data_IF_950425432684
#
_entry.id   IF_950425432684
#
_cell.length_a   1.000
_cell.length_b   1.000
_cell.length_c   1.000
_cell.angle_alpha   90.00
_cell.angle_beta   90.00
_cell.angle_gamma   90.00
#
_symmetry.space_group_name_H-M   'P 1'
#
loop_
_entity.id
_entity.type
_entity.pdbx_description
1 polymer ?
#
# COMPACT_ATOMS: atom_id res chain seq x y z
N UNK A 1 5.78 -21.21 43.80
CA UNK A 1 4.89 -21.54 42.77
C UNK A 1 5.87 -21.36 41.17
N UNK A 2 5.99 -22.05 40.47
CA UNK A 2 6.90 -21.87 39.31
C UNK A 2 6.47 -21.41 38.49
N UNK A 3 6.78 -20.55 37.89
CA UNK A 3 6.11 -19.39 36.77
C UNK A 3 6.41 -20.72 35.50
N UNK A 4 5.76 -21.41 34.44
CA UNK A 4 5.92 -21.72 33.48
C UNK A 4 6.71 -21.34 32.58
N UNK A 5 7.55 -22.04 31.62
CA UNK A 5 8.06 -21.54 30.63
C UNK A 5 6.60 -21.12 29.64
N UNK A 6 7.15 -20.02 28.30
CA UNK A 6 6.40 -19.27 27.59
C UNK A 6 6.69 -20.11 26.32
N UNK A 7 6.17 -21.19 25.95
CA UNK A 7 6.36 -22.06 24.71
C UNK A 7 6.61 -20.83 23.32
N UNK A 8 7.99 -21.40 22.76
CA UNK A 8 8.57 -20.22 22.19
C UNK A 8 7.85 -20.60 20.57
N UNK A 9 7.03 -19.78 19.82
CA UNK A 9 6.41 -19.73 18.57
C UNK A 9 6.87 -20.56 17.59
N UNK A 10 6.46 -21.31 17.16
CA UNK A 10 7.50 -21.97 15.92
C UNK A 10 7.52 -21.14 14.72
N UNK A 11 8.20 -21.03 13.77
CA UNK A 11 8.52 -20.10 12.72
C UNK A 11 7.55 -20.78 11.48
N UNK A 12 6.31 -19.33 11.27
CA UNK A 12 5.90 -20.13 10.17
C UNK A 12 6.07 -20.29 9.05
N UNK A 13 6.49 -21.37 8.41
CA UNK A 13 6.72 -21.48 7.58
C UNK A 13 6.83 -20.62 6.03
N UNK A 14 7.80 -20.09 5.97
CA UNK A 14 7.97 -19.17 4.71
C UNK A 14 7.21 -19.78 3.01
N UNK A 15 6.45 -19.18 2.52
CA UNK A 15 6.00 -19.34 1.37
C UNK A 15 6.49 -19.92 0.23
N UNK A 16 6.26 -21.60 -0.18
CA UNK A 16 7.15 -21.39 -1.56
C UNK A 16 8.13 -20.51 -2.28
N UNK A 17 9.04 -20.95 -2.55
CA UNK A 17 10.48 -20.25 -2.56
C UNK A 17 9.57 -19.87 -4.34
N UNK A 18 8.86 -18.84 -4.46
CA UNK A 18 9.35 -18.36 -5.93
C UNK A 18 10.66 -18.41 -6.29
N UNK A 19 11.35 -18.84 -7.36
CA UNK A 19 12.84 -18.66 -7.76
C UNK A 19 13.01 -17.35 -7.81
N UNK A 20 14.33 -16.64 -7.32
CA UNK A 20 14.76 -15.30 -6.74
C UNK A 20 14.31 -14.27 -8.12
N UNK A 21 14.15 -14.72 -9.39
CA UNK A 21 13.75 -13.58 -10.42
C UNK A 21 12.16 -12.91 -10.79
N UNK A 22 11.35 -13.77 -9.67
CA UNK A 22 10.01 -13.92 -10.42
C UNK A 22 9.33 -12.91 -8.91
N UNK A 23 10.32 -12.62 -7.96
CA UNK A 23 9.91 -11.70 -6.30
C UNK A 23 10.17 -10.11 -6.75
N UNK A 24 9.39 -9.45 -6.75
CA UNK A 24 9.15 -7.68 -6.58
C UNK A 24 9.04 -7.68 -5.37
N UNK A 25 8.48 -7.65 -4.24
CA UNK A 25 8.67 -7.36 -3.04
C UNK A 25 9.09 -8.50 -1.80
N UNK A 26 10.49 -8.70 -1.26
CA UNK A 26 10.59 -9.43 -0.17
C UNK A 26 10.60 -8.15 0.92
N UNK A 27 10.05 -8.82 2.09
CA UNK A 27 10.18 -8.20 3.55
C UNK A 27 10.01 -9.43 4.56
N UNK A 28 11.22 -8.97 5.19
CA UNK A 28 12.39 -9.92 6.25
C UNK A 28 12.57 -9.81 7.60
N UNK A 29 12.14 -10.55 8.35
CA UNK A 29 12.22 -10.01 9.48
C UNK A 29 11.58 -8.36 10.20
N UNK A 30 10.84 -7.90 9.71
CA UNK A 30 11.02 -6.57 9.82
C UNK A 30 9.78 -6.11 10.68
N UNK A 31 10.60 -5.38 11.78
CA UNK A 31 9.80 -4.51 13.24
C UNK A 31 9.46 -3.30 12.84
N UNK A 32 8.67 -2.65 13.41
CA UNK A 32 8.22 -0.90 14.13
C UNK A 32 7.90 -0.86 15.12
N UNK A 33 8.92 -0.25 15.70
CA UNK A 33 8.39 0.23 17.24
C UNK A 33 7.93 1.49 17.51
N UNK A 34 7.32 2.19 17.83
CA UNK A 34 7.09 3.42 18.24
C UNK A 34 7.27 4.15 19.53
N UNK A 35 8.25 4.83 20.18
CA UNK A 35 8.23 5.30 21.52
C UNK A 35 7.28 5.72 21.64
N UNK A 36 6.81 5.69 23.06
CA UNK A 36 5.48 6.49 24.06
C UNK A 36 6.16 7.27 24.89
N UNK A 37 5.64 8.43 24.48
CA UNK A 37 5.98 9.45 25.54
C UNK A 37 5.64 9.25 27.00
N UNK A 38 6.68 8.69 27.33
CA UNK A 38 6.15 8.99 29.18
C UNK A 38 6.35 10.19 29.73
N UNK A 39 5.31 10.24 30.53
CA UNK A 39 5.27 11.56 31.61
C UNK A 39 6.18 11.43 33.00
N UNK A 40 7.25 11.99 32.75
CA UNK A 40 8.31 11.86 33.88
C UNK A 40 10.05 11.29 33.73
N UNK A 41 10.67 12.01 34.45
CA UNK A 41 12.38 12.30 34.19
C UNK A 41 12.93 10.79 34.29
N UNK A 42 12.09 9.81 35.31
CA UNK A 42 12.95 8.83 35.47
C UNK A 42 11.87 7.33 35.10
N UNK A 43 10.82 7.16 33.52
CA UNK A 43 10.25 6.20 33.31
C UNK A 43 10.79 5.34 32.03
N UNK A 44 11.26 4.23 32.24
CA UNK A 44 11.69 3.34 30.88
C UNK A 44 11.12 3.91 29.63
N UNK A 45 11.44 3.86 28.47
CA UNK A 45 10.76 4.42 27.31
C UNK A 45 9.99 2.58 26.93
N UNK A 46 8.79 3.29 26.97
CA UNK A 46 7.61 1.80 26.72
C UNK A 46 7.48 2.14 24.82
N UNK A 47 7.31 1.59 24.48
CA UNK A 47 7.22 1.07 23.17
C UNK A 47 5.89 0.23 22.65
N UNK A 48 5.47 1.23 21.70
CA UNK A 48 4.46 0.47 20.74
C UNK A 48 4.71 -0.18 19.81
N UNK A 49 4.34 -1.90 19.75
CA UNK A 49 4.84 -2.57 18.70
C UNK A 49 3.81 -2.90 17.66
N UNK A 50 4.12 -2.18 16.32
CA UNK A 50 3.47 -1.86 15.34
C UNK A 50 3.18 -3.13 14.97
N UNK A 51 4.65 -3.10 14.77
CA UNK A 51 5.10 -4.47 13.12
C UNK A 51 5.93 -5.67 14.03
N UNK A 52 6.08 -6.69 13.96
CA UNK A 52 7.16 -7.09 14.87
C UNK A 52 7.75 -8.72 14.40
N UNK A 53 8.14 -8.51 13.76
CA UNK A 53 9.19 -9.97 12.83
C UNK A 53 8.00 -10.20 11.95
N UNK A 54 7.87 -9.31 11.00
CA UNK A 54 7.09 -9.89 9.72
C UNK A 54 7.68 -10.13 8.25
N UNK A 55 7.29 -10.99 8.09
CA UNK A 55 8.09 -11.00 6.92
C UNK A 55 7.26 -11.99 5.62
N UNK A 56 6.94 -11.49 4.69
CA UNK A 56 6.06 -12.10 3.75
C UNK A 56 6.99 -11.83 2.31
N UNK A 57 6.38 -12.35 1.36
CA UNK A 57 7.06 -12.02 -0.53
C UNK A 57 5.83 -12.14 -1.50
N UNK A 58 6.06 -11.77 -2.40
CA UNK A 58 5.21 -10.90 -3.20
C UNK A 58 5.73 -11.35 -4.56
N UNK A 59 5.43 -11.83 -5.23
CA UNK A 59 5.55 -12.02 -6.77
C UNK A 59 5.18 -11.17 -7.72
N UNK A 60 5.94 -10.60 -8.78
CA UNK A 60 5.15 -10.17 -9.78
C UNK A 60 4.05 -10.01 -10.33
N UNK A 61 3.49 -9.27 -10.74
CA UNK A 61 1.78 -9.51 -11.31
C UNK A 61 0.95 -9.76 -10.51
N UNK A 62 0.97 -10.57 -8.95
CA UNK A 62 0.32 -10.99 -8.25
C UNK A 62 -0.18 -10.30 -6.93
N UNK A 63 -1.36 -10.45 -6.34
CA UNK A 63 -1.88 -9.60 -5.63
C UNK A 63 -1.75 -10.38 -4.15
N UNK A 64 -1.11 -9.59 -3.09
CA UNK A 64 -0.79 -10.19 -1.66
C UNK A 64 -1.31 -9.27 -0.71
N UNK A 65 -2.70 -10.12 -0.47
CA UNK A 65 -3.19 -9.83 0.68
C UNK A 65 -3.24 -9.78 2.18
N UNK A 66 -3.33 -8.42 3.23
CA UNK A 66 -3.24 -8.18 4.47
C UNK A 66 -4.09 -7.92 4.76
N UNK A 67 -4.80 -8.98 6.06
CA UNK A 67 -6.48 -9.24 6.28
C UNK A 67 -5.62 -9.14 8.37
N UNK A 68 -6.54 -8.23 8.85
CA UNK A 68 -6.58 -8.38 10.34
C UNK A 68 -7.19 -7.06 11.04
N UNK A 69 -7.73 -7.38 12.38
CA UNK A 69 -7.94 -6.72 12.84
C UNK A 69 -7.45 -4.97 13.20
N UNK A 70 -8.64 -3.79 13.27
CA UNK A 70 -8.33 -2.61 13.38
C UNK A 70 -7.53 -2.09 14.36
N UNK A 71 -5.85 -1.65 13.81
CA UNK A 71 -4.75 -1.24 14.82
C UNK A 71 -4.00 -2.35 15.02
N UNK A 72 -4.07 -3.51 14.85
CA UNK A 72 -2.93 -4.43 14.22
C UNK A 72 -1.42 -4.05 13.83
N UNK A 73 -1.72 -3.15 13.00
CA UNK A 73 -0.25 -2.72 12.51
C UNK A 73 -0.84 -2.46 10.75
N UNK A 74 -1.18 -3.05 10.03
CA UNK A 74 -1.25 -3.07 8.72
C UNK A 74 -0.88 -2.16 7.57
N UNK A 75 -1.03 -1.02 8.26
CA UNK A 75 -1.17 0.10 7.99
C UNK A 75 0.16 0.81 7.90
N UNK A 76 0.85 0.52 9.09
CA UNK A 76 2.11 0.43 9.60
C UNK A 76 3.25 0.24 8.88
N UNK A 77 2.58 -1.51 8.73
CA UNK A 77 4.03 -2.49 7.73
C UNK A 77 3.46 -1.71 5.91
N UNK A 78 2.15 -1.61 5.43
CA UNK A 78 2.28 -0.86 4.27
C UNK A 78 3.17 0.69 3.60
N UNK A 79 3.29 1.11 5.18
CA UNK A 79 3.73 2.74 5.38
C UNK A 79 5.06 2.02 5.57
N UNK A 80 5.75 1.37 6.18
CA UNK A 80 7.14 0.49 6.51
C UNK A 80 7.96 0.61 4.81
N UNK A 81 6.96 -0.63 3.97
CA UNK A 81 6.89 -1.12 2.55
C UNK A 81 7.15 0.31 1.42
N UNK A 82 6.04 1.09 1.95
CA UNK A 82 6.21 2.24 1.26
C UNK A 82 7.94 3.10 1.47
N UNK A 83 8.45 2.59 2.25
CA UNK A 83 9.69 3.70 3.03
C UNK A 83 8.94 5.36 3.27
N UNK A 84 7.91 5.34 3.98
CA UNK A 84 7.11 6.51 4.64
C UNK A 84 7.18 6.42 6.16
N UNK A 85 7.98 5.56 6.77
CA UNK A 85 8.61 5.22 8.26
C UNK A 85 9.43 4.16 8.05
N UNK A 86 10.33 4.33 8.24
CA UNK A 86 11.98 3.64 8.64
C UNK A 86 11.56 2.71 9.30
N UNK A 87 11.78 1.66 9.28
CA UNK A 87 11.89 0.66 10.25
C UNK A 87 13.05 0.37 11.28
N UNK A 88 12.36 -0.29 12.07
CA UNK A 88 13.02 -0.16 13.32
C UNK A 88 14.77 -1.46 13.29
N UNK A 89 14.18 -2.58 12.88
CA UNK A 89 14.93 -3.78 11.99
C UNK A 89 14.63 -4.27 11.04
N UNK A 90 15.12 -5.50 10.73
CA UNK A 90 14.84 -6.32 9.39
C UNK A 90 14.92 -5.67 8.11
N UNK A 91 14.69 -6.48 7.18
CA UNK A 91 14.65 -6.11 5.93
C UNK A 91 13.62 -6.01 4.49
N UNK A 92 13.65 -4.95 3.83
CA UNK A 92 13.31 -4.53 2.75
C UNK A 92 13.67 -4.75 1.47
N UNK A 93 13.48 -5.64 0.65
CA UNK A 93 14.08 -5.91 -0.52
C UNK A 93 13.05 -5.74 -1.86
N UNK A 94 12.98 -5.07 -2.81
CA UNK A 94 11.81 -4.17 -3.54
C UNK A 94 12.69 -4.52 -5.07
N UNK A 95 12.73 -5.12 -6.10
CA UNK A 95 13.38 -5.72 -6.94
C UNK A 95 14.73 -5.93 -7.55
N UNK A 96 14.83 -6.79 -6.80
CA UNK A 96 16.18 -7.05 -6.28
C UNK A 96 17.50 -6.14 -5.18
N UNK A 97 16.88 -5.02 -4.96
CA UNK A 97 17.64 -3.95 -4.31
C UNK A 97 16.75 -4.24 -2.98
N UNK A 98 18.09 -4.23 -2.24
CA UNK A 98 17.54 -3.71 -0.44
C UNK A 98 17.46 -2.26 -0.48
N UNK A 99 16.09 -1.70 0.04
CA UNK A 99 15.61 -0.61 0.16
C UNK A 99 15.87 0.09 1.79
N UNK A 100 15.61 -1.22 2.79
CA UNK A 100 15.84 -0.70 3.69
C UNK A 100 16.16 0.56 4.80
N UNK A 101 17.48 0.73 3.93
CA UNK A 101 18.49 2.08 4.95
C UNK A 101 18.73 3.34 3.57
N UNK A 102 18.03 2.91 2.73
CA UNK A 102 18.26 4.30 1.74
C UNK A 102 17.75 5.59 1.74
N UNK A 103 18.68 6.69 1.61
CA UNK A 103 18.39 7.68 1.85
C UNK A 103 17.32 7.81 1.04
N UNK A 104 16.92 9.57 1.84
CA UNK A 104 15.82 9.78 1.10
C UNK A 104 15.98 10.55 -0.76
N UNK A 105 17.09 10.91 -0.97
CA UNK A 105 17.94 11.15 -2.18
C UNK A 105 17.92 9.63 -3.06
N UNK A 106 18.30 8.51 -2.45
CA UNK A 106 17.79 7.19 -3.41
C UNK A 106 16.77 6.63 -3.48
N UNK A 107 16.01 6.94 -2.51
CA UNK A 107 14.90 6.02 -2.41
C UNK A 107 13.77 7.34 -3.76
N UNK A 108 14.12 8.45 -4.29
CA UNK A 108 13.35 9.12 -5.20
C UNK A 108 12.98 8.82 -6.39
N UNK A 109 13.81 7.66 -6.92
CA UNK A 109 13.55 7.49 -8.22
C UNK A 109 12.96 5.83 -7.89
N UNK A 110 12.81 4.91 -7.07
CA UNK A 110 12.14 3.85 -6.26
C UNK A 110 10.53 4.47 -6.14
N UNK A 111 10.13 5.81 -5.45
CA UNK A 111 9.51 6.30 -5.50
C UNK A 111 8.23 6.69 -6.17
N UNK A 112 8.70 6.12 -7.59
CA UNK A 112 8.10 6.35 -8.72
C UNK A 112 7.65 4.65 -9.35
N UNK A 113 8.26 3.70 -8.36
CA UNK A 113 7.80 2.22 -8.82
C UNK A 113 7.03 1.89 -7.85
N UNK A 114 6.79 2.08 -6.27
CA UNK A 114 6.34 2.19 -5.85
C UNK A 114 5.05 3.16 -5.08
N UNK A 115 3.67 2.97 -5.65
CA UNK A 115 3.02 3.86 -5.31
C UNK A 115 1.93 3.56 -4.18
N UNK A 116 1.71 4.79 -3.35
CA UNK A 116 0.53 4.09 -2.15
C UNK A 116 -1.13 4.98 -2.80
N UNK A 117 -2.06 3.91 -2.48
CA UNK A 117 -3.41 4.52 -2.25
C UNK A 117 -3.73 4.57 -1.08
N UNK A 118 -4.13 5.67 -0.45
CA UNK A 118 -4.76 5.32 1.21
C UNK A 118 -6.03 5.00 1.57
N UNK A 119 -6.23 5.10 2.99
CA UNK A 119 -7.65 4.46 3.44
C UNK A 119 -8.40 5.97 3.12
N UNK A 120 -8.02 7.02 3.62
CA UNK A 120 -9.15 8.00 3.28
C UNK A 120 -9.31 8.76 1.91
N UNK A 121 -9.88 8.73 0.85
CA UNK A 121 -9.78 9.39 -0.35
C UNK A 121 -9.74 10.95 -0.31
N UNK A 122 -10.86 11.02 0.79
CA UNK A 122 -11.17 12.89 0.81
C UNK A 122 -9.72 13.07 1.31
N UNK A 123 -9.11 12.50 2.50
CA UNK A 123 -8.21 13.85 3.21
C UNK A 123 -6.75 13.38 2.54
N UNK A 124 -6.65 12.48 1.62
CA UNK A 124 -5.79 12.47 0.53
C UNK A 124 -5.63 13.25 -0.65
N UNK A 125 -6.89 14.21 -1.00
CA UNK A 125 -7.12 15.19 -1.78
C UNK A 125 -6.90 16.28 -1.35
N UNK A 126 -6.22 17.43 -1.92
CA UNK A 126 -6.32 18.37 -1.82
C UNK A 126 -7.77 19.64 -2.24
N UNK A 127 -8.54 19.64 -1.42
CA UNK A 127 -10.01 20.23 -1.66
C UNK A 127 -9.72 21.41 -2.66
N UNK A 128 -9.09 22.50 -2.35
CA UNK A 128 -8.98 23.31 -3.05
C UNK A 128 -8.02 23.39 -4.18
N UNK A 129 -7.84 22.06 -4.60
CA UNK A 129 -7.15 21.82 -6.54
C UNK A 129 -7.88 20.92 -7.13
N UNK A 130 -7.28 21.49 -8.67
CA UNK A 130 -8.44 21.10 -9.78
C UNK A 130 -7.85 19.38 -9.83
N UNK A 131 -8.97 18.53 -9.79
CA UNK A 131 -8.67 17.09 -9.90
C UNK A 131 -7.26 16.85 -11.17
N UNK A 132 -7.40 17.63 -12.26
CA UNK A 132 -6.43 17.51 -13.29
C UNK A 132 -4.99 17.72 -13.06
N UNK A 133 -5.08 19.00 -12.12
CA UNK A 133 -4.02 19.46 -10.98
C UNK A 133 -2.82 18.22 -10.15
N UNK A 134 -3.78 17.69 -9.26
CA UNK A 134 -3.70 16.44 -8.54
C UNK A 134 -3.17 15.45 -9.42
N UNK A 135 -4.14 14.80 -10.43
CA UNK A 135 -3.95 13.64 -10.94
C UNK A 135 -2.26 14.33 -11.82
N UNK A 136 -2.37 15.43 -12.43
CA UNK A 136 -0.85 15.43 -13.01
C UNK A 136 0.11 16.02 -11.93
N UNK A 137 0.40 16.13 -10.70
CA UNK A 137 1.03 16.30 -10.19
C UNK A 137 2.66 15.72 -10.30
N UNK A 138 2.22 14.19 -10.03
CA UNK A 138 3.78 13.51 -10.96
C UNK A 138 4.25 13.91 -11.75
N UNK A 139 3.64 14.17 -13.05
CA UNK A 139 4.07 14.71 -14.23
C UNK A 139 4.74 16.15 -14.04
N UNK A 140 4.52 16.82 -13.27
CA UNK A 140 5.45 18.17 -13.12
C UNK A 140 6.42 18.11 -12.03
N UNK A 141 5.95 17.40 -11.04
CA UNK A 141 6.98 17.20 -9.99
C UNK A 141 8.61 16.79 -10.88
N UNK A 142 8.52 15.84 -11.29
CA UNK A 142 8.93 14.95 -11.92
C UNK A 142 9.74 15.43 -13.28
N UNK A 143 8.77 16.37 -13.62
CA UNK A 143 9.32 17.06 -15.40
C UNK A 143 9.15 16.15 -16.50
N UNK A 144 7.86 14.99 -16.09
CA UNK A 144 7.92 14.10 -17.34
C UNK A 144 7.24 14.34 -18.03
N UNK A 145 6.32 15.70 -17.88
CA UNK A 145 5.26 16.20 -18.84
C UNK A 145 4.71 17.52 -18.33
N UNK A 146 4.60 18.57 -19.50
CA UNK A 146 3.97 19.90 -19.19
C UNK A 146 2.90 20.39 -20.40
N UNK A 147 2.40 21.37 -19.97
CA UNK A 147 1.61 22.12 -21.25
C UNK A 147 0.35 20.98 -21.77
N UNK A 148 0.19 21.16 -22.96
CA UNK A 148 -0.98 20.25 -23.32
C UNK A 148 -0.32 18.98 -23.20
N UNK A 149 0.56 18.18 -23.31
CA UNK A 149 1.29 16.76 -23.31
C UNK A 149 0.61 16.60 -22.09
N UNK A 150 1.05 17.21 -20.80
CA UNK A 150 0.81 16.72 -19.58
C UNK A 150 -1.17 16.38 -19.08
N UNK A 151 -1.59 17.52 -19.87
CA UNK A 151 -3.00 17.78 -20.36
C UNK A 151 -3.73 16.66 -20.72
N UNK A 152 -3.55 16.01 -21.60
CA UNK A 152 -3.56 14.57 -22.23
C UNK A 152 -3.35 13.86 -21.78
N UNK A 153 -1.93 13.14 -21.05
CA UNK A 153 -1.45 12.41 -19.89
C UNK A 153 -3.15 11.65 -18.95
N UNK A 154 -3.33 13.04 -18.46
CA UNK A 154 -3.96 13.14 -17.24
C UNK A 154 -5.61 12.71 -17.76
N UNK A 155 -5.78 13.09 -18.82
CA UNK A 155 -7.30 12.72 -19.51
C UNK A 155 -7.59 11.93 -19.98
N UNK A 156 -6.07 11.09 -20.25
CA UNK A 156 -6.00 9.25 -20.55
C UNK A 156 -6.26 8.44 -19.38
N UNK A 157 -5.29 9.12 -18.39
CA UNK A 157 -5.64 8.54 -17.04
C UNK A 157 -7.15 8.50 -16.35
N UNK A 158 -7.67 9.58 -16.46
CA UNK A 158 -9.09 9.58 -16.26
C UNK A 158 -9.79 8.93 -16.60
N UNK A 159 -9.77 8.42 -18.01
CA UNK A 159 -10.94 7.86 -18.91
C UNK A 159 -10.13 6.38 -18.51
N UNK A 160 -9.15 5.70 -18.37
CA UNK A 160 -8.84 4.47 -18.13
C UNK A 160 -9.04 4.32 -16.78
N UNK A 161 -9.41 5.19 -15.78
CA UNK A 161 -10.02 4.86 -14.26
C UNK A 161 -11.46 4.92 -14.20
N UNK A 162 -12.19 5.30 -15.49
CA UNK A 162 -13.47 5.38 -15.65
C UNK A 162 -14.51 6.49 -14.99
N UNK A 163 -13.33 8.00 -15.44
CA UNK A 163 -14.08 9.28 -15.42
C UNK A 163 -13.80 10.31 -16.45
N UNK A 164 -15.02 10.77 -16.63
CA UNK A 164 -14.92 11.81 -17.25
C UNK A 164 -13.93 12.28 -17.49
N UNK A 165 -13.14 12.67 -18.56
CA UNK A 165 -11.81 13.77 -19.07
C UNK A 165 -11.99 15.12 -19.32
N UNK A 166 -13.51 15.17 -19.37
CA UNK A 166 -13.82 16.96 -19.01
C UNK A 166 -13.98 17.67 -18.15
N UNK A 167 -14.09 16.15 -16.95
CA UNK A 167 -13.92 17.12 -15.80
C UNK A 167 -12.82 17.22 -14.98
N UNK A 168 -12.05 17.07 -15.34
CA UNK A 168 -10.45 17.91 -15.54
C UNK A 168 -10.29 19.11 -14.75
N UNK A 169 -11.12 20.02 -15.34
CA UNK A 169 -11.07 21.39 -13.92
C UNK A 169 -11.85 21.43 -12.75
N UNK A 170 -12.58 20.51 -12.86
CA UNK A 170 -13.29 19.88 -11.42
C UNK A 170 -12.36 20.28 -10.11
N UNK A 171 -13.31 20.34 -8.96
CA UNK A 171 -12.77 20.33 -7.59
C UNK A 171 -13.35 18.68 -6.74
N UNK A 172 -12.22 17.56 -5.90
CA UNK A 172 -12.23 17.06 -5.33
C UNK A 172 -13.86 16.75 -4.68
N UNK A 173 -14.47 18.48 -4.34
CA UNK A 173 -15.92 17.97 -3.59
C UNK A 173 -17.08 17.50 -4.64
N UNK A 174 -16.84 17.72 -5.98
CA UNK A 174 -17.82 17.88 -6.96
C UNK A 174 -17.82 16.37 -7.23
N UNK A 175 -17.42 15.26 -6.86
CA UNK A 175 -16.95 13.71 -7.26
C UNK A 175 -17.81 13.32 -6.34
N UNK A 176 -18.38 11.84 -6.49
CA UNK A 176 -18.27 10.77 -5.30
C UNK A 176 -17.38 10.61 -4.74
N UNK A 177 -17.43 9.78 -3.56
CA UNK A 177 -16.99 8.91 -2.62
C UNK A 177 -15.70 7.97 -3.64
N UNK A 178 -16.86 7.02 -4.14
CA UNK A 178 -16.16 6.23 -5.49
C UNK A 178 -14.98 6.84 -6.35
N UNK A 179 -15.91 8.59 -6.86
CA UNK A 179 -14.76 8.89 -8.21
C UNK A 179 -13.92 9.48 -7.19
N UNK A 180 -13.77 10.20 -6.13
CA UNK A 180 -12.65 10.42 -5.66
C UNK A 180 -11.47 9.25 -5.27
N UNK A 181 -11.82 8.15 -4.96
CA UNK A 181 -11.33 6.60 -4.90
C UNK A 181 -10.59 6.62 -6.34
N UNK A 182 -11.50 6.20 -7.15
CA UNK A 182 -10.87 6.46 -8.97
C UNK A 182 -9.49 7.57 -9.07
N UNK A 183 -9.88 8.77 -8.92
CA UNK A 183 -8.50 9.91 -8.84
C UNK A 183 -7.68 9.37 -7.84
N UNK A 184 -7.71 9.03 -6.90
CA UNK A 184 -6.43 8.58 -5.85
C UNK A 184 -5.62 7.48 -7.17
N UNK A 185 -6.43 6.51 -7.34
CA UNK A 185 -5.96 5.34 -8.63
C UNK A 185 -5.34 6.12 -9.60
N UNK A 186 -6.07 6.96 -10.33
CA UNK A 186 -5.52 7.25 -11.49
C UNK A 186 -4.11 8.18 -10.85
N UNK A 187 -3.76 9.09 -10.04
CA UNK A 187 -3.01 10.11 -9.57
C UNK A 187 -1.35 8.35 -9.25
N UNK A 188 -2.31 7.19 -8.90
CA UNK A 188 -0.95 6.58 -8.49
C UNK A 188 -0.31 5.82 -10.04
N UNK A 189 -1.00 5.52 -10.68
CA UNK A 189 -1.23 5.23 -11.95
C UNK A 189 0.14 6.12 -13.01
N UNK A 190 0.19 7.59 -12.49
CA UNK A 190 0.87 8.42 -13.56
C UNK A 190 2.21 8.05 -13.56
N UNK A 191 2.86 6.80 -12.64
CA UNK A 191 4.18 6.83 -13.01
C UNK A 191 4.54 5.72 -13.64
N UNK A 192 3.62 5.25 -13.95
CA UNK A 192 3.31 3.36 -14.05
C UNK A 192 4.12 2.54 -13.19
N UNK A 193 3.48 2.66 -11.72
CA UNK A 193 4.49 1.47 -11.12
C UNK A 193 4.83 0.27 -11.46
N UNK A 194 5.59 -0.31 -10.62
CA UNK A 194 5.20 -1.57 -10.37
C UNK A 194 4.58 -2.38 -9.38
N UNK A 195 4.61 -1.65 -8.04
CA UNK A 195 3.99 -2.12 -6.75
C UNK A 195 2.83 -1.10 -6.63
N UNK A 196 1.98 -1.12 -6.29
CA UNK A 196 0.84 -0.15 -5.71
C UNK A 196 0.60 -0.64 -4.38
N UNK A 197 0.39 -0.14 -3.02
CA UNK A 197 0.41 -0.69 -1.61
C UNK A 197 -1.12 0.44 -1.67
N UNK A 198 -2.58 -1.11 -1.11
CA UNK A 198 -3.67 -0.55 -1.12
C UNK A 198 -4.02 -0.41 0.08
N UNK A 199 -4.14 0.44 0.75
CA UNK A 199 -4.30 0.32 2.42
C UNK A 199 -5.91 1.00 2.80
N UNK A 200 -6.32 -0.33 2.43
CA UNK A 200 -7.49 -0.04 2.66
C UNK A 200 -8.53 0.66 2.07
N UNK A 201 -8.22 0.59 0.52
CA UNK A 201 -8.80 1.24 -0.64
C UNK A 201 -10.45 1.56 -0.66
N UNK A 202 -11.09 0.96 0.52
CA UNK A 202 -12.30 0.73 -0.20
C UNK A 202 -13.07 0.97 1.16
N UNK A 203 -12.78 0.60 2.43
CA UNK A 203 -13.15 0.93 3.48
C UNK A 203 -13.95 1.89 3.57
N UNK A 204 -14.15 3.15 3.37
CA UNK A 204 -15.34 4.65 3.37
C UNK A 204 -16.19 4.35 2.38
N UNK A 205 -16.39 3.40 1.63
CA UNK A 205 -17.11 2.94 0.57
C UNK A 205 -18.17 2.39 0.60
N UNK A 206 -19.84 2.40 0.24
CA UNK A 206 -20.89 1.86 -0.17
C UNK A 206 -20.25 0.27 -0.87
N UNK A 207 -21.13 -0.87 -0.91
CA UNK A 207 -20.69 -2.11 -0.97
C UNK A 207 -20.59 -2.36 -2.25
N UNK A 208 -21.76 -1.56 -2.78
CA UNK A 208 -22.22 -1.43 -4.73
C UNK A 208 -20.45 -1.16 -5.06
N UNK A 209 -20.00 -0.02 -4.52
CA UNK A 209 -19.41 1.03 -4.94
C UNK A 209 -17.93 0.71 -4.97
N UNK A 210 -17.93 -0.35 -3.37
CA UNK A 210 -16.52 -1.43 -3.21
C UNK A 210 -16.58 -2.29 -4.44
N UNK A 211 -17.30 -2.80 -5.15
CA UNK A 211 -16.86 -3.79 -6.59
C UNK A 211 -16.70 -3.60 -6.93
N UNK A 212 -17.65 -2.08 -7.62
CA UNK A 212 -16.91 -1.38 -8.66
C UNK A 212 -15.09 -1.30 -8.83
N UNK A 213 -14.74 -0.85 -7.65
CA UNK A 213 -12.77 -0.12 -7.68
C UNK A 213 -12.52 -1.14 -7.52
N UNK A 214 -12.88 -2.21 -6.52
CA UNK A 214 -12.50 -3.64 -6.55
C UNK A 214 -12.15 -4.34 -8.16
N UNK A 215 -12.94 -4.43 -9.19
CA UNK A 215 -12.83 -4.64 -10.46
C UNK A 215 -12.02 -3.61 -11.41
N UNK A 216 -11.87 -2.38 -11.20
CA UNK A 216 -11.06 -1.49 -11.51
C UNK A 216 -10.07 -1.79 -11.20
N UNK A 217 -9.03 -2.21 -9.99
CA UNK A 217 -7.75 -2.68 -9.75
C UNK A 217 -7.23 -3.68 -10.16
N UNK A 218 -8.91 -4.81 -10.40
CA UNK A 218 -8.28 -5.98 -10.76
C UNK A 218 -7.97 -5.83 -12.16
N UNK A 219 -8.52 -5.12 -13.47
CA UNK A 219 -8.25 -4.85 -14.77
C UNK A 219 -6.75 -4.27 -15.08
N UNK A 220 -6.83 -3.08 -14.03
CA UNK A 220 -5.89 -2.82 -14.61
C UNK A 220 -4.50 -3.41 -14.11
N UNK A 221 -4.52 -4.25 -13.15
CA UNK A 221 -3.45 -5.80 -12.92
C UNK A 221 -3.48 -6.28 -14.16
N UNK A 222 -4.44 -6.70 -14.91
CA UNK A 222 -3.97 -7.65 -15.72
C UNK A 222 -3.76 -6.97 -17.12
N UNK A 223 -4.14 -5.59 -17.37
CA UNK A 223 -4.00 -4.81 -18.42
C UNK A 223 -2.76 -4.04 -18.27
N UNK A 224 -2.18 -4.13 -17.02
CA UNK A 224 -0.38 -3.34 -16.82
C UNK A 224 0.78 -4.17 -16.37
N UNK A 225 0.35 -5.41 -15.63
CA UNK A 225 0.93 -6.46 -14.83
C UNK A 225 1.28 -6.13 -13.52
N UNK A 226 0.20 -4.88 -13.21
CA UNK A 226 0.46 -4.56 -11.48
C UNK A 226 0.80 -5.54 -10.74
N UNK A 227 1.59 -5.64 -9.69
CA UNK A 227 1.77 -5.84 -8.13
C UNK A 227 1.33 -4.88 -7.45
N UNK A 228 0.42 -5.80 -6.61
CA UNK A 228 -0.85 -5.22 -5.48
C UNK A 228 -0.24 -5.65 -4.01
N UNK A 229 0.13 -5.12 -2.72
CA UNK A 229 0.26 -5.59 -1.86
C UNK A 229 -1.57 -4.65 -1.18
N UNK A 230 -2.46 -5.42 -0.90
CA UNK A 230 -3.77 -5.22 -0.51
C UNK A 230 -4.28 -5.64 0.53
N UNK A 231 -4.53 -4.18 1.79
CA UNK A 231 -4.64 -4.09 2.85
C UNK A 231 -6.54 -4.26 3.05
N UNK A 232 -7.49 -4.93 4.00
CA UNK A 232 -8.54 -4.61 4.15
C UNK A 232 -8.66 -4.93 5.22
N UNK A 233 -9.74 -4.87 6.15
CA UNK A 233 -10.33 -5.71 7.36
C UNK A 233 -11.35 -6.43 7.19
N UNK A 234 -11.55 -6.38 5.80
CA UNK A 234 -12.68 -7.56 5.93
C UNK A 234 -12.05 -8.80 4.80
N UNK A 235 -12.15 -10.10 5.14
CA UNK A 235 -11.56 -11.23 4.57
C UNK A 235 -12.43 -11.74 3.56
N UNK A 236 -13.46 -11.43 3.21
CA UNK A 236 -14.23 -11.49 1.71
C UNK A 236 -13.80 -10.56 0.72
N UNK A 237 -13.42 -9.56 0.83
CA UNK A 237 -12.92 -8.44 -0.02
C UNK A 237 -11.55 -9.14 -0.47
N UNK A 238 -10.62 -9.29 0.30
CA UNK A 238 -9.48 -9.66 0.38
C UNK A 238 -9.23 -10.86 -0.47
N UNK A 239 -10.11 -11.92 0.19
CA UNK A 239 -10.12 -13.29 -0.34
C UNK A 239 -10.38 -13.43 -2.23
N UNK A 240 -11.06 -12.24 -2.46
CA UNK A 240 -11.69 -11.91 -4.08
C UNK A 240 -10.74 -11.62 -4.68
N UNK A 241 -9.85 -10.77 -4.14
CA UNK A 241 -8.35 -9.89 -5.43
C UNK A 241 -7.19 -10.24 -5.12
N UNK A 242 -6.53 -11.37 -4.17
CA UNK A 242 -5.33 -12.31 -3.60
C UNK A 242 -4.95 -12.80 -4.19
N UNK A 243 -3.89 -13.47 -4.54
CA UNK A 243 -3.49 -15.13 -4.83
C UNK A 243 -3.26 -15.46 -3.12
N UNK A 244 -2.17 -15.13 -2.35
CA UNK A 244 -1.83 -15.11 -1.40
C UNK A 244 -2.65 -14.36 0.00
N UNK A 245 -2.95 -14.42 0.82
CA UNK A 245 -3.55 -13.85 2.08
C UNK A 245 -3.03 -14.11 3.40
N UNK A 246 -1.61 -13.07 4.16
CA UNK A 246 -1.32 -12.97 5.10
C UNK A 246 -2.87 -12.18 6.61
N UNK A 247 -2.97 -13.11 7.55
CA UNK A 247 -3.62 -12.89 8.82
C UNK A 247 -2.63 -11.76 9.79
N UNK A 248 -2.78 -10.92 9.68
CA UNK A 248 -1.92 -10.01 10.88
C UNK A 248 -3.24 -9.72 12.38
N UNK A 249 -2.49 -10.26 12.87
CA UNK A 249 -2.53 -9.84 14.96
C UNK A 249 -1.59 -9.57 15.66
N UNK A 250 -2.03 -8.09 16.60
CA UNK A 250 -0.94 -7.84 17.52
C UNK A 250 0.66 -7.55 16.99
N UNK A 251 0.29 -7.01 15.55
CA UNK A 251 1.94 -6.66 15.07
C UNK A 251 3.07 -8.16 14.36
N UNK A 252 1.70 -8.89 14.30
CA UNK A 252 2.70 -10.44 13.74
C UNK A 252 1.77 -10.86 12.86
N UNK A 253 2.41 -11.32 11.55
CA UNK A 253 1.57 -12.21 10.79
C UNK A 253 1.46 -13.71 11.55
N UNK A 254 0.34 -14.30 11.60
CA UNK A 254 0.15 -15.56 12.53
C UNK A 254 -0.05 -16.44 11.23
N UNK A 255 -0.49 -16.44 9.97
CA UNK A 255 -1.27 -17.14 9.07
C UNK A 255 -0.15 -16.93 7.51
N UNK A 256 -0.26 -17.09 7.01
CA UNK A 256 -0.30 -16.85 5.38
C UNK A 256 -0.78 -18.35 4.82
N UNK A 257 -1.70 -18.20 3.90
CA UNK A 257 -2.14 -19.29 3.17
C UNK A 257 -2.31 -18.30 1.46
N UNK A 258 -2.88 -19.37 0.57
CA UNK A 258 -3.64 -19.18 -0.68
C UNK A 258 -4.87 -18.56 -0.11
N UNK A 259 -4.85 -17.59 -1.58
CA UNK A 259 -6.85 -17.16 -1.17
C UNK A 259 -7.79 -18.14 -2.05
N UNK A 260 -7.22 -19.33 -2.22
CA UNK A 260 -8.38 -20.05 -2.13
C UNK A 260 -9.08 -20.71 -1.29
#
# INVERSE_FOLDING_TARGET
>A
MASAPMSEANPVPATAAADGDDVLLRVENVVKYFPVKGTGPFREKEYVHAVDGVSLTVPRGQTFGVVGETGCGKSTLARCIARLHDVTSGRIVFDGQDITKLSQRRMRPLRQEIQMIFQDPIGSLNPRRRVGSIIGDPFAIHNLASGAERKRRVQELMERVGLNPEHYNRFPAEFSGGQRQRIGVARALAFRPKLIICDEPVSALDVSIQAQVINLLADLQADLGLTYVFIAHDLSVVRHVSNSIAVMYLGKVTEIAPAE
#
